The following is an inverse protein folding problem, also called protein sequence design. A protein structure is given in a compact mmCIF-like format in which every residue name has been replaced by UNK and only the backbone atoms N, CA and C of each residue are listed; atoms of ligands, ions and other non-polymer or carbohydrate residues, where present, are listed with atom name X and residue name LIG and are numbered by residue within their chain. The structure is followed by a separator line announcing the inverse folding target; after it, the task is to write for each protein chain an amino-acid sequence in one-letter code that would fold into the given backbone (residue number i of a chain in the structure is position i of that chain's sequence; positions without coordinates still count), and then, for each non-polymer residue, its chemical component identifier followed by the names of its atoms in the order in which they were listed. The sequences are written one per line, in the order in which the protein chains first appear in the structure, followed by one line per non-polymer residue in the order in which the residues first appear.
data_IF_680983974254
#
_entry.id   IF_680983974254
#
_cell.length_a   1.000
_cell.length_b   1.000
_cell.length_c   1.000
_cell.angle_alpha   90.00
_cell.angle_beta   90.00
_cell.angle_gamma   90.00
#
_symmetry.space_group_name_H-M   'P 1'
#
loop_
_entity.id
_entity.type
_entity.pdbx_description
1 polymer ?
#
# COMPACT_ATOMS: atom_id res chain seq x y z
N UNK A 1 -35.65 -47.46 -18.65
CA UNK A 1 -34.74 -46.94 -17.63
C UNK A 1 -34.32 -45.72 -18.48
N UNK A 2 -34.93 -44.18 -18.00
CA UNK A 2 -34.58 -43.37 -18.37
C UNK A 2 -33.06 -42.76 -17.50
N UNK A 3 -32.27 -42.38 -18.80
CA UNK A 3 -30.61 -42.17 -18.48
C UNK A 3 -30.64 -40.68 -18.37
N UNK A 4 -30.83 -39.97 -17.28
CA UNK A 4 -30.64 -38.73 -17.10
C UNK A 4 -28.68 -38.19 -17.24
N UNK A 5 -28.54 -37.42 -18.36
CA UNK A 5 -26.93 -36.95 -18.72
C UNK A 5 -26.87 -35.81 -17.87
N UNK A 6 -26.31 -35.40 -16.86
CA UNK A 6 -25.63 -34.38 -16.29
C UNK A 6 -25.38 -33.84 -16.54
N UNK A 7 -25.42 -32.46 -17.48
CA UNK A 7 -23.97 -31.66 -17.86
C UNK A 7 -23.39 -30.77 -16.95
N UNK A 8 -22.44 -31.15 -16.52
CA UNK A 8 -21.89 -30.36 -15.85
C UNK A 8 -21.09 -29.42 -16.56
N UNK A 9 -21.55 -27.98 -16.55
CA UNK A 9 -21.34 -26.50 -16.68
C UNK A 9 -19.84 -26.87 -16.02
N UNK A 10 -18.39 -26.74 -16.52
CA UNK A 10 -17.29 -26.40 -15.80
C UNK A 10 -17.12 -24.74 -15.83
N UNK A 11 -17.23 -23.64 -14.79
CA UNK A 11 -17.14 -22.78 -14.97
C UNK A 11 -15.24 -22.42 -15.18
N UNK A 12 -14.66 -22.47 -16.24
CA UNK A 12 -13.49 -21.82 -16.35
C UNK A 12 -13.86 -20.59 -15.38
N UNK A 13 -13.23 -20.46 -14.49
CA UNK A 13 -12.65 -19.30 -13.89
C UNK A 13 -11.37 -18.70 -14.56
N UNK A 14 -11.26 -17.91 -15.55
CA UNK A 14 -10.58 -17.64 -16.10
C UNK A 14 -9.88 -16.12 -15.05
N UNK A 15 -8.79 -16.68 -14.37
CA UNK A 15 -8.10 -15.80 -13.37
C UNK A 15 -7.51 -14.55 -13.78
N UNK A 16 -7.98 -13.58 -14.09
CA UNK A 16 -7.53 -12.90 -14.84
C UNK A 16 -6.68 -11.58 -13.95
N UNK A 17 -5.04 -11.44 -14.74
CA UNK A 17 -4.21 -11.55 -13.72
C UNK A 17 -4.58 -10.09 -13.25
N UNK A 18 -3.91 -10.06 -11.89
CA UNK A 18 -4.67 -8.85 -11.35
C UNK A 18 -2.96 -8.20 -10.94
N UNK A 19 -2.73 -6.97 -11.48
CA UNK A 19 -2.19 -6.10 -11.30
C UNK A 19 -2.05 -5.14 -10.19
N UNK A 20 -0.94 -5.13 -9.12
CA UNK A 20 -0.98 -4.23 -7.62
C UNK A 20 -0.06 -3.52 -8.15
N UNK A 21 -0.41 -2.34 -8.28
CA UNK A 21 0.25 -0.95 -8.19
C UNK A 21 0.80 -0.30 -6.74
N UNK A 22 2.60 -0.47 -6.37
CA UNK A 22 2.57 0.17 -4.99
C UNK A 22 3.02 1.74 -5.36
N UNK A 23 1.99 2.55 -4.54
CA UNK A 23 2.68 3.98 -4.58
C UNK A 23 3.11 4.38 -3.29
N UNK A 24 4.33 4.18 -3.06
CA UNK A 24 4.70 4.05 -1.75
C UNK A 24 6.37 5.18 -1.37
N UNK A 25 6.81 5.22 -0.81
CA UNK A 25 7.91 6.62 -0.71
C UNK A 25 9.21 5.11 0.01
N UNK A 26 10.38 6.12 0.63
CA UNK A 26 11.53 5.30 0.77
C UNK A 26 11.19 3.32 1.48
N UNK A 27 10.20 4.19 2.24
CA UNK A 27 9.54 2.72 3.30
C UNK A 27 9.51 1.17 2.28
N UNK A 28 8.62 1.72 0.84
CA UNK A 28 8.29 1.08 -0.05
C UNK A 28 9.25 0.58 -1.22
N UNK A 29 10.06 1.92 -1.29
CA UNK A 29 11.10 1.57 -2.16
C UNK A 29 12.50 1.05 -1.74
N UNK A 30 12.18 0.51 -0.32
CA UNK A 30 13.64 -0.60 -0.03
C UNK A 30 14.58 0.50 0.46
N UNK A 31 14.49 1.81 0.97
CA UNK A 31 15.74 2.67 1.13
C UNK A 31 16.40 1.70 2.00
N UNK A 32 18.25 1.97 1.69
CA UNK A 32 19.04 1.63 2.62
C UNK A 32 19.45 -0.14 2.63
N UNK A 33 18.51 -0.78 1.70
CA UNK A 33 18.57 -2.34 1.79
C UNK A 33 18.35 -2.63 0.28
N UNK A 34 19.00 -4.06 -0.09
CA UNK A 34 18.97 -4.56 -1.07
C UNK A 34 17.07 -4.23 -1.73
N UNK A 35 17.04 -4.09 -2.71
CA UNK A 35 15.57 -3.91 -3.20
C UNK A 35 14.43 -5.57 -3.04
N UNK A 36 15.28 -6.66 -3.79
CA UNK A 36 14.81 -7.86 -3.16
C UNK A 36 14.76 -8.41 -1.81
N UNK A 37 15.11 -7.71 -0.47
CA UNK A 37 14.63 -7.85 0.38
C UNK A 37 13.57 -6.79 1.15
N UNK A 38 13.47 -6.04 0.10
CA UNK A 38 11.90 -5.18 -0.03
C UNK A 38 10.75 -5.73 0.54
N UNK A 39 9.86 -5.47 1.42
CA UNK A 39 8.39 -6.03 1.34
C UNK A 39 7.61 -6.20 0.07
N UNK A 40 7.79 -5.08 -0.84
CA UNK A 40 7.38 -5.20 -2.38
C UNK A 40 8.01 -6.21 -3.22
N UNK A 41 8.97 -6.99 -2.81
CA UNK A 41 9.69 -7.97 -3.56
C UNK A 41 9.11 -9.44 -2.90
N UNK A 42 9.53 -9.35 -1.73
CA UNK A 42 8.29 -10.38 -0.59
C UNK A 42 7.09 -10.36 -1.05
N UNK A 43 6.19 -9.50 -1.37
CA UNK A 43 5.04 -9.53 -1.93
C UNK A 43 4.63 -10.38 -3.01
N UNK A 44 5.38 -9.81 -4.19
CA UNK A 44 5.15 -10.81 -5.06
C UNK A 44 5.91 -12.13 -5.07
N UNK A 45 6.49 -12.47 -4.62
CA UNK A 45 7.62 -13.80 -4.13
C UNK A 45 6.40 -14.37 -3.20
N UNK A 46 5.70 -13.91 -2.21
CA UNK A 46 4.62 -14.59 -1.61
C UNK A 46 3.46 -15.23 -2.48
N UNK A 47 3.29 -14.24 -3.51
CA UNK A 47 2.28 -14.22 -4.46
C UNK A 47 2.15 -15.22 -5.42
N UNK A 48 3.62 -15.21 -5.42
CA UNK A 48 3.89 -16.66 -6.87
C UNK A 48 3.60 -17.99 -6.00
N UNK A 49 3.91 -17.85 -5.11
CA UNK A 49 3.58 -19.37 -4.26
C UNK A 49 2.30 -19.57 -3.91
N UNK A 50 1.70 -18.34 -3.44
CA UNK A 50 0.33 -19.05 -3.22
C UNK A 50 -0.70 -18.91 -4.46
N UNK A 51 -0.75 -18.06 -5.35
CA UNK A 51 -1.14 -18.26 -7.16
C UNK A 51 -0.02 -18.32 -7.60
N UNK A 52 0.00 -19.10 -8.55
CA UNK A 52 1.64 -18.73 -8.94
C UNK A 52 1.13 -18.76 -10.73
N UNK A 53 1.89 -17.33 -11.25
CA UNK A 53 1.51 -16.48 -12.33
C UNK A 53 0.25 -15.83 -12.64
N UNK A 54 -0.75 -15.65 -11.19
CA UNK A 54 -1.66 -14.93 -11.70
C UNK A 54 -1.71 -13.54 -10.77
N UNK A 55 -0.77 -12.88 -10.15
CA UNK A 55 -0.70 -11.03 -10.37
C UNK A 55 1.10 -10.86 -10.13
N UNK A 56 0.48 -9.49 -10.81
CA UNK A 56 2.08 -8.51 -10.81
C UNK A 56 1.83 -7.48 -9.69
N UNK A 57 3.09 -7.65 -9.28
CA UNK A 57 3.16 -6.28 -8.37
C UNK A 57 4.37 -4.90 -9.30
N UNK A 58 3.72 -4.04 -8.90
CA UNK A 58 4.43 -3.02 -9.57
C UNK A 58 4.91 -1.99 -8.72
N UNK A 59 6.29 -1.90 -8.57
CA UNK A 59 6.68 -0.67 -7.46
C UNK A 59 6.85 0.66 -8.39
N UNK A 60 6.43 1.19 -7.98
CA UNK A 60 6.14 2.76 -8.48
C UNK A 60 6.71 3.63 -7.26
N UNK A 61 7.36 2.99 -6.03
CA UNK A 61 7.36 3.87 -4.83
C UNK A 61 9.11 4.91 -5.52
N UNK A 62 8.80 6.06 -4.79
CA UNK A 62 9.93 6.95 -4.64
C UNK A 62 10.72 7.58 -3.24
N UNK A 63 11.85 7.06 -2.98
CA UNK A 63 12.29 7.89 -1.61
C UNK A 63 12.23 9.08 -1.32
N UNK A 64 11.50 9.60 -0.24
CA UNK A 64 11.14 11.55 0.02
C UNK A 64 9.86 12.11 -0.73
N UNK A 65 8.96 11.18 -1.27
CA UNK A 65 8.11 10.88 -2.25
C UNK A 65 6.96 12.06 -1.05
N UNK A 66 6.31 12.83 -1.28
CA UNK A 66 4.60 13.08 -0.39
C UNK A 66 3.50 12.85 -1.64
N UNK A 67 2.48 13.15 -0.29
CA UNK A 67 1.23 12.89 -0.97
C UNK A 67 0.96 13.68 -2.57
N UNK A 68 1.66 15.11 -2.69
CA UNK A 68 1.34 16.03 -3.65
C UNK A 68 2.23 15.48 -4.54
N UNK A 69 3.40 15.19 -4.33
CA UNK A 69 4.45 14.65 -5.24
C UNK A 69 3.62 13.37 -6.28
N UNK A 70 3.41 12.63 -5.63
CA UNK A 70 2.54 11.43 -6.04
C UNK A 70 1.26 11.57 -7.06
N UNK A 71 0.43 12.95 -6.38
CA UNK A 71 -0.45 13.62 -6.92
C UNK A 71 -0.48 13.61 -8.75
N UNK A 72 1.05 14.06 -8.94
CA UNK A 72 1.50 14.38 -10.12
C UNK A 72 1.92 13.41 -10.91
N UNK A 73 2.09 11.85 -10.36
CA UNK A 73 2.58 10.79 -11.09
C UNK A 73 1.62 9.96 -11.23
N UNK A 74 0.30 9.64 -10.29
CA UNK A 74 -0.44 8.82 -10.44
C UNK A 74 -1.04 8.57 -11.79
N UNK A 75 -2.08 9.85 -12.17
CA UNK A 75 -2.63 9.50 -13.71
C UNK A 75 -1.93 9.05 -14.86
N UNK A 76 -0.72 8.80 -14.87
CA UNK A 76 0.15 8.50 -15.85
C UNK A 76 0.34 7.29 -15.85
N UNK A 77 0.76 6.63 -14.14
CA UNK A 77 0.58 5.41 -14.06
C UNK A 77 -0.32 4.40 -14.15
N UNK A 78 -1.16 5.07 -13.82
CA UNK A 78 -3.05 4.69 -13.99
C UNK A 78 -2.74 4.50 -15.02
N UNK A 79 -2.68 5.13 -16.01
CA UNK A 79 -2.86 4.49 -17.67
C UNK A 79 -2.23 3.63 -18.34
N UNK A 80 -0.49 3.94 -17.70
CA UNK A 80 -0.06 2.93 -18.53
C UNK A 80 0.00 1.41 -17.66
N UNK A 81 0.07 1.08 -16.12
CA UNK A 81 0.38 -0.19 -16.32
C UNK A 81 -1.34 -1.05 -15.41
N UNK A 82 -2.42 0.00 -15.52
CA UNK A 82 -3.35 -0.43 -15.73
C UNK A 82 -4.20 -1.32 -14.39
N UNK A 83 -3.96 -0.61 -13.15
CA UNK A 83 -3.70 -1.49 -11.78
C UNK A 83 -5.33 -1.83 -11.40
N UNK A 84 -5.70 -3.15 -11.04
CA UNK A 84 -6.48 -3.67 -10.30
C UNK A 84 -6.92 -2.91 -8.84
N UNK A 85 -5.77 -2.78 -8.50
CA UNK A 85 -4.91 -2.32 -7.00
C UNK A 85 -4.17 -1.44 -7.26
N UNK A 86 -4.33 -0.57 -5.94
CA UNK A 86 -3.07 0.75 -5.71
C UNK A 86 -3.06 0.97 -4.14
N UNK A 87 -2.30 0.20 -4.00
CA UNK A 87 -1.46 0.10 -2.75
C UNK A 87 -0.82 1.79 -1.80
N UNK A 88 -1.62 2.50 -1.22
CA UNK A 88 -1.02 4.16 -1.32
C UNK A 88 -0.18 4.12 0.24
N UNK A 89 1.10 4.43 0.48
CA UNK A 89 1.93 4.23 1.29
C UNK A 89 2.02 5.51 1.53
N UNK A 90 1.75 6.85 1.87
CA UNK A 90 2.45 8.29 1.72
C UNK A 90 1.67 9.15 2.99
N UNK A 91 2.34 10.07 2.98
CA UNK A 91 2.30 11.37 4.04
C UNK A 91 3.30 11.18 4.97
N UNK A 92 4.28 10.01 4.98
CA UNK A 92 5.31 10.24 6.23
C UNK A 92 6.42 11.64 5.97
N UNK A 93 6.69 11.69 4.30
CA UNK A 93 7.42 13.11 4.50
C UNK A 93 6.70 14.05 4.41
N UNK A 94 5.46 14.13 3.97
CA UNK A 94 4.30 15.28 4.01
C UNK A 94 4.61 15.64 5.79
N UNK A 95 4.82 14.97 6.58
CA UNK A 95 4.71 15.40 7.83
C UNK A 95 5.74 15.79 8.99
N UNK A 96 6.60 14.58 8.37
CA UNK A 96 8.04 14.97 8.65
C UNK A 96 9.08 16.34 8.22
N UNK A 97 8.02 17.19 6.67
CA UNK A 97 8.06 18.53 6.50
C UNK A 97 7.41 19.21 7.01
N UNK A 98 6.59 18.85 8.24
CA UNK A 98 5.87 20.12 8.81
C UNK A 98 4.66 20.58 7.87
N UNK A 99 4.25 19.58 6.98
CA UNK A 99 3.01 20.44 6.29
C UNK A 99 1.41 19.85 7.12
N UNK A 100 0.33 20.93 6.54
CA UNK A 100 -0.68 20.78 7.43
C UNK A 100 -1.82 19.61 6.94
N UNK A 101 -1.74 19.31 8.87
CA UNK A 101 -2.74 17.81 8.06
C UNK A 101 -3.63 17.39 7.10
N UNK A 102 -4.92 18.44 7.07
CA UNK A 102 -5.88 18.71 6.50
C UNK A 102 -5.43 18.88 4.84
N UNK A 103 -4.18 19.70 4.37
CA UNK A 103 -3.55 19.22 2.92
C UNK A 103 -2.96 17.74 2.86
N UNK A 104 -2.77 17.32 3.57
CA UNK A 104 -2.48 15.67 3.78
C UNK A 104 -3.44 14.90 3.24
N UNK A 105 -4.29 15.05 3.71
CA UNK A 105 -5.79 14.28 4.21
C UNK A 105 -6.54 14.68 2.39
N UNK A 106 -7.02 16.06 2.03
CA UNK A 106 -7.21 16.31 0.88
C UNK A 106 -6.39 15.55 -0.19
N UNK A 107 -4.98 15.31 -0.37
CA UNK A 107 -4.66 15.00 -1.10
C UNK A 107 -4.61 12.95 -1.22
N UNK A 108 -4.25 12.61 -0.06
CA UNK A 108 -4.64 11.16 0.05
C UNK A 108 -6.04 11.26 -0.66
N UNK A 109 -7.37 11.83 -0.43
CA UNK A 109 -8.36 11.57 -1.29
C UNK A 109 -8.88 11.56 -2.32
N UNK A 110 -7.68 12.47 -2.83
CA UNK A 110 -7.88 13.07 -4.56
C UNK A 110 -6.93 11.26 -4.98
N UNK A 111 -5.71 11.03 -4.54
CA UNK A 111 -5.18 9.98 -5.02
C UNK A 111 -6.73 8.40 -4.94
N UNK A 112 -7.09 8.49 -3.54
CA UNK A 112 -8.05 7.33 -3.71
C UNK A 112 -8.87 7.44 -4.56
N UNK A 113 -9.59 8.79 -4.82
CA UNK A 113 -10.74 9.24 -6.14
C UNK A 113 -10.12 8.75 -7.66
N UNK A 114 -9.08 9.14 -7.91
CA UNK A 114 -7.81 8.90 -9.32
C UNK A 114 -7.50 7.22 -9.43
N UNK A 115 -7.66 6.68 -8.50
CA UNK A 115 -7.44 5.26 -8.38
C UNK A 115 -8.82 4.36 -8.53
N UNK A 116 -9.73 5.00 -7.77
CA UNK A 116 -11.47 4.13 -8.19
C UNK A 116 -12.16 5.00 -9.69
N UNK A 117 -11.67 6.20 -9.68
CA UNK A 117 -12.11 6.31 -11.42
C UNK A 117 -11.31 5.52 -12.16
N UNK A 118 -10.08 5.41 -12.22
CA UNK A 118 -9.41 4.01 -12.86
C UNK A 118 -9.88 2.75 -13.01
N UNK A 119 -11.25 2.63 -12.02
CA UNK A 119 -11.33 1.25 -11.76
C UNK A 119 -10.54 0.57 -10.87
N UNK A 120 -9.56 1.26 -9.82
CA UNK A 120 -8.71 0.32 -8.99
C UNK A 120 -9.16 0.22 -8.00
N UNK A 121 -8.91 -0.54 -7.47
CA UNK A 121 -9.22 -0.91 -5.54
C UNK A 121 -8.12 -0.47 -4.72
N UNK A 122 -8.45 0.71 -4.14
CA UNK A 122 -7.46 1.75 -3.24
C UNK A 122 -7.20 0.95 -1.89
N UNK A 123 -6.12 0.91 -1.50
CA UNK A 123 -5.66 0.12 -0.14
C UNK A 123 -4.77 1.44 0.53
N UNK A 124 -5.20 1.98 1.84
CA UNK A 124 -4.21 3.20 2.23
C UNK A 124 -3.91 2.35 3.53
N UNK A 125 -2.58 2.78 3.40
CA UNK A 125 -1.50 1.91 5.06
C UNK A 125 -1.38 3.27 5.46
N UNK A 126 -1.66 3.51 6.59
CA UNK A 126 -1.81 4.40 7.75
C UNK A 126 -0.50 4.74 8.45
N UNK A 127 -0.01 5.79 8.61
CA UNK A 127 1.26 6.15 9.22
C UNK A 127 1.12 6.81 10.38
N UNK A 128 2.54 7.15 11.10
CA UNK A 128 2.55 7.75 12.34
C UNK A 128 3.76 8.64 12.22
N UNK A 129 3.96 9.30 13.00
CA UNK A 129 5.41 10.03 13.18
C UNK A 129 5.87 10.42 14.36
N UNK A 130 6.73 10.33 14.87
CA UNK A 130 7.30 10.94 16.42
C UNK A 130 6.65 12.41 16.69
N UNK A 131 6.50 12.88 17.93
CA UNK A 131 6.30 13.97 18.04
C UNK A 131 7.21 14.97 17.85
N UNK A 132 8.25 15.62 16.78
CA UNK A 132 8.78 16.13 16.20
C UNK A 132 8.01 17.86 16.40
N UNK A 133 6.60 17.88 15.85
CA UNK A 133 5.76 19.25 15.78
C UNK A 133 5.33 18.98 16.81
N UNK A 134 4.73 18.29 18.55
CA UNK A 134 3.93 18.13 19.15
C UNK A 134 2.75 17.16 18.76
N UNK A 135 2.31 16.67 20.19
CA UNK A 135 1.68 15.66 20.29
C UNK A 135 0.26 15.75 19.44
N UNK A 136 0.30 17.59 19.44
CA UNK A 136 -1.60 17.74 18.45
C UNK A 136 -1.18 17.47 17.38
N UNK A 137 -0.10 18.29 16.37
CA UNK A 137 0.17 17.48 15.27
C UNK A 137 0.26 16.04 14.64
N UNK A 138 1.04 15.05 15.46
CA UNK A 138 0.88 13.60 14.89
C UNK A 138 -0.14 13.10 15.36
N UNK A 139 -1.26 13.73 16.37
CA UNK A 139 -2.86 13.23 16.49
C UNK A 139 -3.14 13.48 15.35
N UNK A 140 -3.20 14.71 15.07
CA UNK A 140 -4.26 15.14 13.54
C UNK A 140 -3.65 14.03 12.66
N UNK A 141 -2.20 14.13 12.52
CA UNK A 141 -1.35 13.54 11.19
C UNK A 141 -1.81 11.96 11.12
N UNK A 142 -1.88 11.06 12.38
CA UNK A 142 -2.93 10.07 12.59
C UNK A 142 -4.48 9.56 12.36
N UNK A 143 -4.85 10.65 12.56
CA UNK A 143 -6.05 10.88 12.21
C UNK A 143 -6.72 11.23 11.09
N UNK A 144 -5.76 11.79 10.27
CA UNK A 144 -6.13 11.84 8.37
C UNK A 144 -6.47 10.72 7.76
N UNK A 145 -5.84 9.32 7.97
CA UNK A 145 -5.47 7.91 7.80
C UNK A 145 -7.22 7.71 7.97
N UNK A 146 -7.71 7.54 9.16
CA UNK A 146 -8.78 6.93 9.48
C UNK A 146 -10.36 7.75 8.82
N UNK A 147 -9.74 9.26 9.10
CA UNK A 147 -11.01 10.11 8.15
C UNK A 147 -10.73 9.80 6.89
N UNK A 148 -9.82 9.76 6.00
CA UNK A 148 -9.81 9.30 4.63
C UNK A 148 -9.90 7.86 4.60
N UNK A 149 -10.04 6.90 5.53
CA UNK A 149 -10.31 5.09 5.32
C UNK A 149 -12.07 5.34 5.19
N UNK A 150 -12.24 5.98 6.42
CA UNK A 150 -13.76 6.13 6.73
C UNK A 150 -14.30 6.93 5.50
N UNK A 151 -14.23 8.36 5.51
CA UNK A 151 -15.17 8.50 4.06
C UNK A 151 -14.94 8.07 2.99
N UNK A 152 -13.62 7.51 2.45
CA UNK A 152 -13.92 6.86 1.17
C UNK A 152 -14.13 4.98 0.97
N UNK A 153 -14.05 4.92 2.14
CA UNK A 153 -14.99 3.53 2.89
C UNK A 153 -13.46 2.41 1.72
N UNK A 154 -12.62 2.51 1.81
CA UNK A 154 -11.51 2.09 1.43
C UNK A 154 -10.58 1.14 2.60
N UNK A 155 -10.02 -0.05 1.99
CA UNK A 155 -9.35 -1.12 3.07
C UNK A 155 -8.16 -0.07 3.58
N UNK A 156 -8.27 -0.60 4.81
CA UNK A 156 -7.49 0.26 5.75
C UNK A 156 -6.59 -0.15 6.57
N UNK A 157 -5.45 -0.32 6.55
CA UNK A 157 -4.01 -0.71 7.52
C UNK A 157 -3.72 0.54 8.92
N UNK A 158 -4.50 0.48 10.12
CA UNK A 158 -4.27 1.48 10.81
C UNK A 158 -2.95 1.95 10.78
N UNK A 159 -1.91 0.99 11.12
CA UNK A 159 -1.01 1.69 11.14
C UNK A 159 0.27 0.75 10.60
N UNK A 160 0.73 1.04 9.08
CA UNK A 160 1.56 0.47 8.46
C UNK A 160 3.19 -0.72 9.42
N UNK A 161 3.70 0.25 10.02
CA UNK A 161 5.01 0.23 10.83
C UNK A 161 4.69 -1.22 11.97
N UNK A 162 3.32 -1.40 12.29
CA UNK A 162 2.74 -1.70 13.39
C UNK A 162 3.82 -2.99 14.29
N UNK A 163 4.49 -2.94 15.25
CA UNK A 163 5.19 -3.57 15.96
C UNK A 163 6.95 -3.56 15.29
N UNK A 164 7.03 -2.80 14.38
CA UNK A 164 8.46 -2.31 13.78
C UNK A 164 9.01 -0.92 14.81
N UNK A 165 8.47 0.18 14.64
CA UNK A 165 8.20 1.12 14.45
C UNK A 165 9.02 1.53 16.23
N UNK A 166 9.92 2.21 16.45
CA UNK A 166 10.61 2.25 17.80
C UNK A 166 11.31 1.12 18.39
N UNK A 167 11.55 0.05 17.42
CA UNK A 167 12.56 -0.95 17.79
C UNK A 167 13.95 -1.00 17.56
N UNK A 168 15.29 -0.56 17.86
CA UNK A 168 16.45 -0.65 16.99
C UNK A 168 16.73 -1.75 16.28
N UNK A 169 15.97 -2.97 16.49
CA UNK A 169 16.66 -4.11 16.02
C UNK A 169 16.44 -3.90 14.27
N UNK A 170 14.52 -3.67 14.28
CA UNK A 170 13.74 -3.35 13.19
C UNK A 170 13.90 -2.86 12.25
N UNK A 171 14.32 -1.59 12.97
CA UNK A 171 14.75 0.13 12.54
C UNK A 171 16.11 -0.02 11.72
N UNK A 172 16.56 0.74 10.33
CA UNK A 172 17.95 1.15 10.80
C UNK A 172 18.13 2.17 11.46
N UNK A 173 19.39 2.88 11.22
CA UNK A 173 20.12 3.62 12.33
C UNK A 173 19.67 4.89 12.53
N UNK A 174 19.17 5.79 11.51
CA UNK A 174 18.26 6.58 11.13
C UNK A 174 16.92 6.42 12.18
N UNK A 175 16.46 5.83 13.05
CA UNK A 175 15.32 5.36 13.54
C UNK A 175 13.71 5.49 12.76
N UNK A 176 13.97 6.04 11.12
CA UNK A 176 12.71 6.04 10.52
C UNK A 176 12.17 4.68 9.30
N UNK A 177 13.52 4.19 8.82
CA UNK A 177 13.47 3.69 7.50
C UNK A 177 13.28 2.05 8.50
N UNK A 178 12.79 1.12 8.02
CA UNK A 178 12.72 -0.32 8.91
C UNK A 178 13.78 -1.44 7.88
N UNK A 179 14.57 -1.91 8.76
CA UNK A 179 15.79 -2.40 8.60
C UNK A 179 15.25 -3.72 7.62
N UNK A 180 16.03 -4.77 6.78
CA UNK A 180 15.92 -6.11 5.68
C UNK A 180 14.94 -6.63 6.57
N UNK A 181 15.44 -6.97 8.01
CA UNK A 181 14.83 -7.79 9.03
C UNK A 181 13.44 -7.74 9.31
N UNK A 182 12.80 -6.50 8.75
CA UNK A 182 11.96 -5.99 9.30
C UNK A 182 10.53 -6.06 8.17
N UNK A 183 11.04 -6.52 6.90
CA UNK A 183 10.15 -6.34 5.74
C UNK A 183 9.19 -7.60 5.59
N UNK A 184 9.72 -8.45 6.19
CA UNK A 184 8.61 -9.40 6.17
C UNK A 184 7.62 -9.46 7.37
N UNK A 185 7.69 -8.56 8.42
CA UNK A 185 6.81 -8.05 9.27
C UNK A 185 5.86 -6.67 8.60
N UNK A 186 6.41 -5.82 7.99
CA UNK A 186 5.80 -4.59 6.87
C UNK A 186 4.66 -5.15 6.32
N UNK A 187 4.74 -7.09 5.07
CA UNK A 187 4.30 -7.15 4.23
C UNK A 187 3.48 -7.98 4.98
N UNK A 188 3.71 -8.51 6.36
CA UNK A 188 2.16 -9.27 7.20
C UNK A 188 1.44 -8.45 7.69
N UNK A 189 1.85 -6.92 7.89
CA UNK A 189 0.71 -5.91 8.19
C UNK A 189 0.25 -5.51 6.94
N UNK A 190 0.55 -5.48 6.10
CA UNK A 190 -0.02 -4.95 4.29
C UNK A 190 -1.01 -6.61 3.91
N UNK A 191 -0.69 -7.51 3.95
CA UNK A 191 -1.43 -8.40 3.65
C UNK A 191 -2.78 -9.04 3.45
N UNK A 192 -3.08 -8.67 4.86
CA UNK A 192 -4.90 -9.23 4.83
C UNK A 192 -5.73 -8.30 3.94
N UNK A 193 -5.35 -6.98 3.59
CA UNK A 193 -5.84 -6.01 3.09
C UNK A 193 -6.04 -6.57 1.56
N UNK A 194 -4.96 -6.41 1.37
CA UNK A 194 -4.19 -6.61 -0.36
C UNK A 194 -5.31 -8.18 -0.33
N UNK A 195 -4.83 -9.44 0.30
CA UNK A 195 -5.42 -10.61 0.11
C UNK A 195 -6.93 -10.38 -0.75
N UNK A 196 -7.47 -9.61 0.70
CA UNK A 196 -9.21 -9.74 0.66
C UNK A 196 -9.26 -8.82 -0.38
N UNK A 197 -8.74 -8.14 -1.29
CA UNK A 197 -9.18 -7.44 -2.78
C UNK A 197 -8.79 -8.49 -3.84
N UNK A 198 -7.97 -9.09 -3.68
CA UNK A 198 -7.53 -9.99 -4.62
C UNK A 198 -8.82 -11.16 -4.78
N UNK A 199 -9.27 -11.57 -3.61
CA UNK A 199 -10.32 -12.60 -4.31
C UNK A 199 -11.64 -11.68 -4.33
#
# INVERSE_FOLDING_TARGET
MLSVMTVSLLFNHTANAKTILILGDSISAGYGINVEQGWVAKLQQRLNQKYPKQHQVINASVSGETTGGALARLPKLLNTYKPQIVVIELGGNDALRGQPPAGIQNNLIRLVNLSKNSKAQPILLGMKIPPNYGSAYSKAFEATFQQVAKTQQVKFVPFFLDGIAGNNTLMQTDLIHPAAVAQTRLLDNAWPSIIQTLR
#
